data_IF_448516614801
#
_entry.id   IF_448516614801
#
_cell.length_a   1.000
_cell.length_b   1.000
_cell.length_c   1.000
_cell.angle_alpha   90.00
_cell.angle_beta   90.00
_cell.angle_gamma   90.00
#
_symmetry.space_group_name_H-M   'P 1'
#
loop_
_entity.id
_entity.type
_entity.pdbx_description
1 polymer ?
#
# COMPACT_ATOMS: atom_id res chain seq x y z
N UNK A 1 9.12 30.92 17.07
CA UNK A 1 10.07 30.13 16.66
C UNK A 1 9.74 29.03 15.98
N UNK A 2 10.14 28.89 14.80
CA UNK A 2 9.79 28.12 13.71
C UNK A 2 9.61 26.46 14.16
N UNK A 3 8.35 26.34 14.23
CA UNK A 3 8.18 24.60 15.20
C UNK A 3 7.96 23.97 13.68
N UNK A 4 8.75 23.52 13.44
CA UNK A 4 9.06 21.95 12.63
C UNK A 4 7.94 20.60 13.21
N UNK A 5 6.91 20.02 12.29
CA UNK A 5 6.52 19.22 12.91
C UNK A 5 6.78 18.12 12.81
N UNK A 6 7.44 17.46 13.43
CA UNK A 6 7.89 15.86 13.27
C UNK A 6 6.86 14.99 13.04
N UNK A 7 7.56 14.18 11.86
CA UNK A 7 6.98 13.03 11.25
C UNK A 7 6.80 11.78 11.82
N UNK A 8 5.65 10.92 11.48
CA UNK A 8 5.57 9.48 11.97
C UNK A 8 4.38 9.91 13.50
N UNK A 9 4.10 10.98 13.29
CA UNK A 9 3.27 11.80 14.53
C UNK A 9 1.75 12.20 14.41
N UNK A 10 1.23 11.88 15.39
CA UNK A 10 -0.57 12.37 15.65
C UNK A 10 -0.07 13.56 16.01
N UNK A 11 -1.01 15.01 14.91
CA UNK A 11 -1.54 15.86 15.34
C UNK A 11 -2.86 16.47 15.84
N UNK A 12 -3.30 16.89 16.72
CA UNK A 12 -4.96 17.73 16.89
C UNK A 12 -5.18 18.79 16.02
N UNK A 13 -5.66 18.82 15.55
CA UNK A 13 -5.84 19.83 14.12
C UNK A 13 -7.61 20.77 14.61
N UNK A 14 -7.38 21.96 15.04
CA UNK A 14 -8.96 22.10 15.80
C UNK A 14 -8.89 23.00 14.04
N UNK A 15 -10.29 22.39 13.69
CA UNK A 15 -10.82 23.70 12.52
C UNK A 15 -12.26 24.27 13.07
N UNK A 16 -12.06 25.28 13.25
CA UNK A 16 -13.39 26.01 14.01
C UNK A 16 -13.46 25.30 15.35
N UNK A 17 -15.28 24.43 15.51
CA UNK A 17 -15.15 24.22 16.39
C UNK A 17 -15.11 22.24 16.43
N UNK A 18 -14.81 21.98 14.90
CA UNK A 18 -14.31 20.38 14.77
C UNK A 18 -13.21 19.99 14.92
N UNK A 19 -12.97 19.24 15.60
CA UNK A 19 -11.51 18.18 16.10
C UNK A 19 -11.34 17.22 14.45
N UNK A 20 -9.66 17.40 14.39
CA UNK A 20 -9.47 16.45 13.42
C UNK A 20 -8.00 16.09 13.87
N UNK A 21 -7.66 14.95 13.26
CA UNK A 21 -5.67 14.19 13.02
C UNK A 21 -5.03 14.45 12.32
N UNK A 22 -4.19 15.61 11.94
CA UNK A 22 -2.88 15.30 10.82
C UNK A 22 -1.99 14.30 11.30
N UNK A 23 -1.77 13.04 10.28
CA UNK A 23 -0.72 11.93 10.44
C UNK A 23 0.26 12.67 9.41
N UNK A 24 1.60 13.01 9.82
CA UNK A 24 2.73 13.32 8.70
C UNK A 24 3.50 12.25 8.19
N UNK A 25 3.75 12.29 6.76
CA UNK A 25 4.98 11.18 6.83
C UNK A 25 6.11 11.74 5.41
N UNK A 26 6.71 11.07 5.14
CA UNK A 26 8.15 11.70 4.22
C UNK A 26 8.28 12.73 4.44
N UNK A 27 9.16 12.96 5.63
CA UNK A 27 9.78 13.78 5.92
C UNK A 27 8.96 15.22 5.94
N UNK A 28 7.54 14.63 6.46
CA UNK A 28 6.60 16.06 7.02
C UNK A 28 5.98 16.68 5.50
N UNK A 29 6.55 16.19 4.33
CA UNK A 29 5.76 16.72 3.61
C UNK A 29 4.47 16.21 2.79
N UNK A 30 4.31 14.98 3.15
CA UNK A 30 2.99 14.56 3.40
C UNK A 30 2.15 14.24 4.24
N UNK A 31 0.50 14.60 4.57
CA UNK A 31 -0.31 14.74 5.29
C UNK A 31 -1.52 13.62 5.12
N UNK A 32 -2.12 12.93 6.25
CA UNK A 32 -3.40 12.71 5.91
C UNK A 32 -4.31 13.18 7.17
N UNK A 33 -5.15 13.94 6.56
CA UNK A 33 -6.64 14.53 7.56
C UNK A 33 -7.19 13.29 8.15
N UNK A 34 -7.05 13.08 9.36
CA UNK A 34 -8.17 11.80 9.66
C UNK A 34 -9.59 12.44 10.68
N UNK A 35 -11.16 12.09 10.31
CA UNK A 35 -12.04 12.47 11.14
C UNK A 35 -11.98 11.05 12.92
N UNK A 36 -11.69 11.33 13.61
CA UNK A 36 -12.41 10.20 14.27
C UNK A 36 -13.87 9.82 14.95
N UNK A 37 -14.09 8.54 14.65
CA UNK A 37 -15.41 8.24 15.09
C UNK A 37 -15.40 6.73 15.76
N UNK A 38 -15.48 7.34 17.24
CA UNK A 38 -15.50 6.65 18.48
C UNK A 38 -13.69 5.92 18.25
N UNK A 39 -14.12 4.72 18.12
CA UNK A 39 -12.02 3.95 18.22
C UNK A 39 -11.13 3.99 16.96
N UNK A 40 -11.90 3.91 15.51
CA UNK A 40 -11.49 4.15 14.65
C UNK A 40 -11.04 5.77 13.87
N UNK A 41 -10.57 5.44 12.85
CA UNK A 41 -10.00 7.14 12.32
C UNK A 41 -10.01 7.10 10.39
N UNK A 42 -11.44 7.82 10.45
CA UNK A 42 -11.72 7.85 8.84
C UNK A 42 -10.95 8.78 8.08
N UNK A 43 -10.19 8.51 7.53
CA UNK A 43 -9.34 9.64 6.29
C UNK A 43 -10.42 10.12 5.78
N UNK A 44 -10.23 11.16 5.75
CA UNK A 44 -10.88 12.50 5.16
C UNK A 44 -10.47 13.17 3.68
N UNK A 45 -8.92 13.90 3.92
CA UNK A 45 -8.13 14.51 3.08
C UNK A 45 -6.39 13.94 2.69
N UNK A 46 -6.05 13.57 1.69
CA UNK A 46 -4.55 14.02 1.67
C UNK A 46 -4.26 15.11 0.84
N UNK A 47 -3.24 15.76 1.89
CA UNK A 47 -2.38 16.93 1.55
C UNK A 47 -0.88 16.39 1.02
N UNK A 48 -0.56 17.21 -0.29
CA UNK A 48 1.03 16.80 -0.49
C UNK A 48 1.14 18.01 -0.30
N UNK A 49 2.52 18.53 0.26
CA UNK A 49 3.07 19.68 0.03
C UNK A 49 4.10 20.16 -1.53
N UNK A 50 3.73 21.33 -2.11
CA UNK A 50 4.48 21.85 -3.13
C UNK A 50 5.98 21.27 -3.06
N UNK A 51 6.42 20.98 -4.04
CA UNK A 51 7.91 20.63 -4.46
C UNK A 51 8.92 22.13 -3.94
N UNK A 52 10.32 21.52 -3.06
CA UNK A 52 10.76 22.56 -2.50
C UNK A 52 10.08 23.21 -1.28
N UNK A 53 9.14 23.59 -0.82
CA UNK A 53 8.44 24.00 0.37
C UNK A 53 8.73 23.28 2.06
N UNK A 54 9.05 23.64 2.52
CA UNK A 54 9.82 23.34 4.16
C UNK A 54 8.26 22.97 5.10
N UNK A 55 7.89 21.97 5.91
CA UNK A 55 7.25 21.33 6.68
C UNK A 55 7.23 21.82 7.70
N UNK A 56 6.61 23.54 7.34
CA UNK A 56 7.08 24.57 9.06
C UNK A 56 5.08 24.14 9.29
N UNK A 57 4.89 24.13 11.03
CA UNK A 57 3.49 24.62 11.22
C UNK A 57 2.72 25.57 10.57
N UNK A 58 2.90 26.69 9.83
CA UNK A 58 2.74 27.52 9.47
C UNK A 58 2.24 27.18 8.06
N UNK A 59 2.70 26.53 7.46
CA UNK A 59 2.86 26.17 5.98
C UNK A 59 1.42 24.85 6.06
N UNK A 60 1.33 23.81 7.26
CA UNK A 60 0.41 23.21 7.21
C UNK A 60 -0.76 23.72 7.55
N UNK A 61 -0.80 25.02 8.77
CA UNK A 61 -2.08 25.68 9.01
C UNK A 61 -2.69 26.64 7.43
N UNK A 62 -1.79 26.56 6.98
CA UNK A 62 -2.09 27.62 5.13
C UNK A 62 -2.79 26.48 4.28
N UNK A 63 -1.84 24.93 4.03
CA UNK A 63 -2.58 24.34 3.48
C UNK A 63 -3.88 23.27 3.61
N UNK A 64 -4.13 23.48 5.17
CA UNK A 64 -5.41 22.90 5.59
C UNK A 64 -6.53 24.30 5.38
N UNK A 65 -6.37 24.98 5.67
CA UNK A 65 -7.03 26.07 5.53
C UNK A 65 -7.89 25.95 4.10
N UNK A 66 -6.96 26.19 2.66
CA UNK A 66 -6.94 25.75 1.39
C UNK A 66 -7.45 25.14 1.03
N UNK A 67 -7.24 23.75 2.10
CA UNK A 67 -8.44 22.24 1.62
C UNK A 67 -9.86 22.41 2.20
N UNK A 68 -10.36 23.16 3.44
CA UNK A 68 -11.56 22.90 4.25
C UNK A 68 -12.68 24.20 3.52
N UNK A 69 -12.51 24.23 2.43
CA UNK A 69 -13.53 24.82 1.46
C UNK A 69 -14.21 25.90 2.41
N UNK A 70 -13.79 26.74 3.24
CA UNK A 70 -14.58 27.92 3.63
C UNK A 70 -13.58 29.03 4.01
N UNK A 71 -13.98 30.45 3.93
CA UNK A 71 -13.59 32.04 3.65
C UNK A 71 -12.49 31.40 5.06
N UNK A 72 -11.64 31.57 5.19
CA UNK A 72 -10.69 31.71 6.60
C UNK A 72 -11.34 30.87 7.74
N UNK A 73 -11.33 29.43 7.91
CA UNK A 73 -11.48 28.82 8.75
C UNK A 73 -10.35 29.17 9.98
N UNK A 74 -10.61 29.32 11.11
CA UNK A 74 -9.67 29.31 12.42
C UNK A 74 -8.85 27.60 12.45
N UNK A 75 -7.85 27.27 12.08
CA UNK A 75 -7.01 26.09 11.98
C UNK A 75 -5.75 26.63 13.23
N UNK A 76 -5.82 25.72 14.42
CA UNK A 76 -4.89 25.15 14.99
C UNK A 76 -4.23 23.94 14.99
N UNK A 77 -3.16 23.97 15.58
CA UNK A 77 -2.27 22.31 15.32
C UNK A 77 -1.66 22.43 16.96
N UNK A 78 -2.09 21.36 17.37
CA UNK A 78 -1.44 20.86 18.95
C UNK A 78 -0.75 19.55 18.91
N UNK A 79 -0.51 18.93 19.50
CA UNK A 79 -0.09 17.63 20.25
C UNK A 79 -1.45 16.91 20.26
N UNK A 80 -1.85 15.70 19.69
CA UNK A 80 -3.11 15.13 19.97
C UNK A 80 -2.74 14.47 21.70
N UNK A 81 -3.67 14.19 21.86
CA UNK A 81 -4.14 13.41 23.88
C UNK A 81 -2.96 12.40 23.53
N UNK A 82 -2.39 11.62 24.37
CA UNK A 82 -1.87 10.33 24.68
C UNK A 82 -2.52 9.32 23.93
N UNK A 83 -4.17 9.52 24.76
CA UNK A 83 -5.01 8.21 24.39
C UNK A 83 -5.64 8.55 23.28
N UNK A 84 -5.38 9.01 22.37
CA UNK A 84 -5.99 9.48 20.82
C UNK A 84 -4.74 8.82 20.04
N UNK A 85 -3.32 8.61 20.48
CA UNK A 85 -2.28 8.37 19.72
C UNK A 85 -2.39 7.17 19.64
N UNK A 86 -2.48 6.50 20.96
CA UNK A 86 -2.22 5.04 21.06
C UNK A 86 -3.83 4.38 20.36
N UNK A 87 -4.65 4.45 20.50
CA UNK A 87 -6.29 4.54 19.64
C UNK A 87 -5.81 4.37 18.04
N UNK A 88 -5.01 5.42 17.66
CA UNK A 88 -4.65 5.81 16.00
C UNK A 88 -3.78 4.74 15.95
N UNK A 89 -2.54 4.35 16.61
CA UNK A 89 -1.90 3.36 16.67
C UNK A 89 -2.54 1.99 16.19
N UNK A 90 -3.43 1.76 17.54
CA UNK A 90 -3.75 0.61 17.75
C UNK A 90 -5.00 0.21 16.05
N UNK A 91 -5.45 1.51 15.92
CA UNK A 91 -6.13 1.62 14.61
C UNK A 91 -5.47 0.84 13.06
N UNK A 92 -4.55 1.50 13.03
CA UNK A 92 -3.50 1.69 12.21
C UNK A 92 -2.34 0.02 11.97
N UNK A 93 -2.40 -0.83 13.22
CA UNK A 93 -1.92 -1.86 13.58
C UNK A 93 -3.09 -2.88 12.47
N UNK A 94 -4.48 -2.71 13.12
CA UNK A 94 -5.58 -3.04 12.95
C UNK A 94 -5.63 -3.08 11.41
N UNK A 95 -5.80 -1.81 10.45
CA UNK A 95 -5.29 -1.80 9.12
C UNK A 95 -4.68 -2.45 8.22
N UNK A 96 -3.32 -2.41 9.17
CA UNK A 96 -2.29 -3.26 8.88
C UNK A 96 -2.42 -4.53 8.76
N UNK A 97 -2.77 -5.38 9.73
CA UNK A 97 -3.43 -7.10 9.57
C UNK A 97 -4.12 -7.27 8.74
N UNK A 98 -5.46 -6.54 8.50
CA UNK A 98 -6.69 -6.77 7.49
C UNK A 98 -5.95 -6.49 6.09
N UNK A 99 -4.68 -5.50 5.75
CA UNK A 99 -4.38 -5.53 4.76
C UNK A 99 -3.47 -6.67 4.22
N UNK A 100 -2.78 -6.91 4.98
CA UNK A 100 -1.73 -8.13 5.08
C UNK A 100 -2.38 -9.69 4.79
N UNK A 101 -3.86 -9.75 5.45
CA UNK A 101 -4.13 -10.95 5.35
C UNK A 101 -5.57 -10.58 3.86
N UNK A 102 -5.36 -9.75 3.21
CA UNK A 102 -6.54 -9.35 1.95
C UNK A 102 -5.23 -10.11 1.22
N UNK A 103 -3.54 -9.15 0.65
CA UNK A 103 -2.76 -9.61 -0.13
C UNK A 103 -2.56 -11.30 0.29
N UNK A 104 -2.30 -11.13 1.52
CA UNK A 104 -1.94 -13.44 1.46
C UNK A 104 -3.03 -13.97 0.66
N UNK A 105 -4.51 -13.77 0.72
CA UNK A 105 -5.91 -14.31 0.35
C UNK A 105 -5.56 -13.85 -1.46
N UNK A 106 -5.29 -12.75 -1.93
CA UNK A 106 -5.25 -12.81 -3.28
C UNK A 106 -3.54 -13.63 -3.71
N UNK A 107 -2.62 -13.79 -2.93
CA UNK A 107 -1.61 -14.72 -3.12
C UNK A 107 -1.57 -16.18 -3.53
N UNK A 108 -3.19 -16.62 -2.10
CA UNK A 108 -2.96 -17.53 -2.38
C UNK A 108 -4.56 -18.00 -2.99
N UNK A 109 -5.07 -17.13 -3.89
CA UNK A 109 -5.97 -17.22 -5.08
C UNK A 109 -5.32 -17.29 -6.10
N UNK A 110 -4.60 -16.79 -6.47
CA UNK A 110 -3.14 -16.50 -7.87
C UNK A 110 -2.69 -18.36 -8.05
N UNK A 111 -2.31 -18.84 -6.91
CA UNK A 111 -1.79 -20.12 -7.05
C UNK A 111 -3.16 -21.49 -6.84
N UNK A 112 -3.99 -21.26 -6.37
CA UNK A 112 -5.12 -22.07 -6.89
C UNK A 112 -5.61 -21.47 -8.13
N UNK A 113 -5.53 -20.12 -8.52
CA UNK A 113 -6.18 -19.90 -10.55
C UNK A 113 -5.20 -20.89 -11.27
N UNK A 114 -3.31 -21.25 -10.81
CA UNK A 114 -2.67 -21.41 -11.81
C UNK A 114 -2.66 -23.18 -11.81
N UNK A 115 -3.07 -23.38 -10.66
CA UNK A 115 -3.91 -25.27 -10.43
C UNK A 115 -4.80 -25.14 -11.10
N UNK A 116 -5.55 -24.57 -11.32
CA UNK A 116 -7.10 -24.84 -12.21
C UNK A 116 -6.72 -24.51 -13.45
N UNK A 117 -6.17 -23.71 -13.76
CA UNK A 117 -5.78 -23.24 -15.11
C UNK A 117 -4.89 -24.63 -15.78
N UNK A 118 -3.65 -25.00 -14.64
CA UNK A 118 -2.63 -26.53 -15.29
C UNK A 118 -3.80 -27.72 -15.36
N UNK A 119 -4.74 -27.69 -14.82
CA UNK A 119 -5.41 -28.59 -14.97
C UNK A 119 -6.55 -29.07 -15.71
N UNK A 120 -7.01 -27.44 -16.72
CA UNK A 120 -8.33 -27.02 -17.81
C UNK A 120 -6.92 -27.17 -18.79
N UNK A 121 -5.91 -27.39 -18.96
CA UNK A 121 -5.11 -27.23 -19.83
C UNK A 121 -4.49 -28.96 -20.06
N UNK A 122 -4.37 -29.31 -18.88
CA UNK A 122 -3.88 -30.71 -19.42
C UNK A 122 -4.97 -31.67 -19.85
N UNK A 123 -6.35 -31.14 -19.18
CA UNK A 123 -7.57 -31.83 -20.06
C UNK A 123 -7.85 -31.69 -21.00
N UNK A 124 -7.69 -30.22 -22.03
CA UNK A 124 -7.96 -29.65 -23.26
C UNK A 124 -6.86 -30.28 -24.15
N UNK A 125 -5.62 -30.66 -23.92
CA UNK A 125 -4.24 -31.02 -24.64
C UNK A 125 -4.62 -31.73 -25.60
N UNK A 126 -4.96 -33.35 -24.74
CA UNK A 126 -5.69 -34.18 -25.26
C UNK A 126 -6.68 -34.35 -26.46
N UNK A 127 -7.49 -33.67 -25.99
CA UNK A 127 -9.07 -33.27 -26.96
C UNK A 127 -8.21 -32.31 -28.25
N UNK A 128 -7.80 -31.41 -27.71
CA UNK A 128 -7.39 -30.90 -29.32
C UNK A 128 -6.83 -31.85 -30.29
N UNK A 129 -5.69 -32.57 -29.42
CA UNK A 129 -4.77 -33.49 -30.20
C UNK A 129 -6.09 -34.39 -31.39
N UNK A 130 -7.08 -34.83 -30.78
CA UNK A 130 -8.01 -35.90 -30.96
C UNK A 130 -8.98 -35.22 -32.46
N UNK A 131 -9.19 -34.12 -32.17
CA UNK A 131 -9.83 -33.27 -33.15
C UNK A 131 -9.07 -32.41 -34.24
N UNK A 132 -7.71 -33.00 -34.16
CA UNK A 132 -6.53 -32.69 -35.34
C UNK A 132 -6.42 -30.77 -35.70
N UNK A 133 -6.62 -30.29 -34.48
CA UNK A 133 -6.68 -28.79 -33.77
C UNK A 133 -5.19 -28.82 -33.95
N UNK A 134 -4.06 -28.84 -34.74
CA UNK A 134 -2.58 -28.59 -34.75
C UNK A 134 -2.12 -26.99 -34.11
N UNK A 135 -2.93 -25.85 -34.37
CA UNK A 135 -2.45 -25.01 -34.28
C UNK A 135 -2.93 -24.68 -32.37
N UNK A 136 -4.17 -24.72 -32.21
CA UNK A 136 -4.84 -24.89 -30.74
C UNK A 136 -4.15 -25.52 -29.96
N UNK A 137 -3.91 -26.92 -30.26
CA UNK A 137 -2.83 -27.85 -29.45
C UNK A 137 -1.74 -27.11 -28.99
N UNK A 138 -0.66 -26.58 -30.31
CA UNK A 138 0.40 -26.07 -29.69
C UNK A 138 0.16 -25.10 -28.98
N UNK A 139 -1.11 -23.76 -29.07
CA UNK A 139 -1.28 -22.78 -28.10
C UNK A 139 -1.48 -23.34 -26.81
N UNK A 140 -2.22 -24.13 -26.83
CA UNK A 140 -2.26 -24.75 -25.09
C UNK A 140 -1.20 -25.71 -24.47
N UNK A 141 -0.09 -25.89 -24.94
CA UNK A 141 0.87 -26.35 -24.68
C UNK A 141 2.01 -25.56 -24.43
N UNK A 142 1.97 -24.55 -24.93
CA UNK A 142 2.86 -23.17 -24.70
C UNK A 142 1.83 -22.46 -23.44
N UNK A 143 0.81 -22.26 -23.50
CA UNK A 143 0.06 -21.91 -22.32
C UNK A 143 0.29 -22.81 -21.30
N UNK A 144 0.07 -24.03 -21.07
CA UNK A 144 0.41 -25.23 -20.04
C UNK A 144 1.61 -24.93 -19.27
N UNK A 145 3.16 -24.19 -19.66
CA UNK A 145 4.00 -23.80 -18.78
C UNK A 145 3.80 -22.81 -18.43
N UNK A 146 3.56 -21.42 -19.52
CA UNK A 146 4.04 -20.25 -19.13
C UNK A 146 2.79 -20.00 -18.34
N UNK A 147 1.38 -20.33 -18.26
CA UNK A 147 0.61 -19.35 -17.67
C UNK A 147 0.37 -19.90 -16.32
N UNK A 148 0.52 -21.37 -15.86
CA UNK A 148 0.61 -21.93 -13.99
C UNK A 148 2.10 -21.30 -13.76
N UNK A 149 3.06 -21.27 -14.49
CA UNK A 149 4.07 -20.60 -13.83
C UNK A 149 4.41 -19.35 -13.39
N UNK A 150 3.67 -18.32 -14.29
CA UNK A 150 3.75 -16.97 -13.92
C UNK A 150 2.33 -16.93 -13.03
N UNK A 151 1.20 -17.13 -12.45
CA UNK A 151 0.80 -17.46 -11.75
C UNK A 151 1.52 -17.46 -10.57
N UNK A 152 1.60 -19.21 -10.38
CA UNK A 152 2.61 -19.49 -9.17
C UNK A 152 3.88 -18.28 -8.58
N UNK A 153 4.46 -17.52 -9.58
CA UNK A 153 5.23 -16.54 -9.28
C UNK A 153 4.97 -15.63 -8.41
N UNK A 154 4.09 -15.19 -9.26
CA UNK A 154 2.56 -13.70 -8.99
C UNK A 154 2.50 -14.03 -7.45
N UNK A 155 1.83 -15.73 -7.25
CA UNK A 155 1.40 -16.08 -5.75
C UNK A 155 2.42 -16.05 -4.82
N UNK A 156 3.40 -16.57 -5.72
CA UNK A 156 4.59 -16.71 -4.40
C UNK A 156 5.02 -15.29 -3.96
N UNK A 157 5.41 -14.26 -4.90
CA UNK A 157 5.79 -13.17 -4.57
C UNK A 157 5.02 -12.33 -3.62
N UNK A 158 3.85 -12.56 -4.10
CA UNK A 158 2.66 -11.58 -2.97
C UNK A 158 2.34 -11.99 -1.77
N UNK A 159 2.62 -13.48 -1.65
CA UNK A 159 3.14 -14.07 -0.34
C UNK A 159 4.03 -13.57 0.56
N UNK A 160 5.32 -13.60 -0.06
CA UNK A 160 6.58 -13.60 0.72
C UNK A 160 6.13 -11.76 0.71
N UNK A 161 6.06 -11.10 0.13
CA UNK A 161 5.92 -9.58 0.31
C UNK A 161 5.10 -9.62 1.69
N UNK A 162 3.87 -9.89 1.38
CA UNK A 162 3.02 -9.62 2.38
C UNK A 162 3.55 -10.33 4.17
N UNK A 163 4.24 -11.52 3.96
CA UNK A 163 5.30 -11.95 5.04
C UNK A 163 6.38 -10.84 5.64
N UNK A 164 6.92 -10.10 4.71
CA UNK A 164 8.15 -9.40 5.14
C UNK A 164 7.17 -8.03 5.72
N UNK A 165 6.01 -7.77 5.10
CA UNK A 165 5.20 -6.48 5.56
C UNK A 165 4.88 -6.67 6.95
N UNK A 166 4.56 -7.77 7.60
CA UNK A 166 4.37 -8.78 8.93
C UNK A 166 5.62 -7.97 10.00
N UNK A 167 6.33 -7.70 9.39
CA UNK A 167 7.25 -7.16 10.60
C UNK A 167 8.31 -5.99 10.33
N UNK A 168 7.26 -5.83 9.56
CA UNK A 168 7.70 -3.97 9.34
C UNK A 168 6.62 -2.88 10.37
N UNK A 169 6.84 -1.28 10.52
CA UNK A 169 6.12 -1.29 11.15
C UNK A 169 4.80 -0.55 10.88
N UNK A 170 3.39 0.00 11.21
CA UNK A 170 1.74 -0.17 10.40
C UNK A 170 2.02 1.43 9.37
N UNK A 171 3.10 2.09 10.05
CA UNK A 171 3.01 3.54 9.11
C UNK A 171 4.08 3.33 8.10
N UNK A 172 5.01 2.20 7.74
CA UNK A 172 6.12 2.15 6.76
C UNK A 172 5.02 1.22 5.99
N UNK A 173 3.97 0.64 6.35
CA UNK A 173 3.76 -0.65 5.02
C UNK A 173 2.32 0.75 4.18
N UNK A 174 1.76 1.40 5.19
CA UNK A 174 0.38 2.11 5.11
C UNK A 174 0.77 2.84 4.07
N UNK A 175 1.63 3.56 4.53
CA UNK A 175 2.30 4.54 3.64
C UNK A 175 3.80 5.02 2.85
N UNK A 176 3.63 3.41 2.06
CA UNK A 176 5.16 2.93 1.74
C UNK A 176 4.65 4.28 0.19
N UNK A 177 6.07 4.69 0.19
CA UNK A 177 6.09 4.96 -1.55
C UNK A 177 5.95 4.54 -2.56
N UNK A 178 4.97 4.18 -3.89
CA UNK A 178 5.40 3.08 -5.07
C UNK A 178 6.78 3.08 -5.10
N UNK A 179 7.57 3.72 -4.96
CA UNK A 179 9.20 3.64 -5.39
C UNK A 179 9.65 2.41 -4.19
N UNK A 180 9.70 2.72 -3.14
CA UNK A 180 9.51 1.94 -2.26
C UNK A 180 9.20 0.17 -1.75
N UNK A 181 7.77 0.49 -2.15
CA UNK A 181 7.38 -0.81 -2.97
C UNK A 181 7.85 -1.63 -4.23
N UNK A 182 8.33 -0.89 -5.11
CA UNK A 182 9.16 -1.31 -5.80
C UNK A 182 10.67 -1.98 -5.60
N UNK A 183 11.37 -0.98 -4.78
CA UNK A 183 12.63 -1.63 -4.02
C UNK A 183 12.58 -2.92 -3.67
N UNK A 184 11.05 -3.02 -2.75
CA UNK A 184 11.03 -4.24 -1.95
C UNK A 184 10.60 -5.15 -2.84
N UNK A 185 9.82 -5.02 -3.54
CA UNK A 185 9.59 -6.14 -4.87
C UNK A 185 11.09 -6.64 -5.18
N UNK A 186 11.62 -5.55 -6.50
CA UNK A 186 13.16 -5.97 -6.28
C UNK A 186 13.78 -6.73 -5.39
N UNK A 187 13.75 -6.34 -4.43
CA UNK A 187 14.74 -7.26 -3.45
C UNK A 187 14.11 -8.33 -3.22
N UNK A 188 13.15 -8.74 -3.23
CA UNK A 188 12.41 -10.13 -2.87
C UNK A 188 12.50 -10.65 -4.65
N UNK A 189 12.36 -10.56 -5.50
CA UNK A 189 12.85 -10.76 -6.71
C UNK A 189 14.52 -11.66 -7.11
N UNK A 190 15.09 -10.74 -6.43
CA UNK A 190 16.67 -10.87 -6.26
C UNK A 190 16.89 -11.97 -5.41
N UNK A 191 16.10 -11.89 -4.07
CA UNK A 191 16.33 -12.81 -2.91
C UNK A 191 15.75 -14.18 -3.35
N UNK A 192 14.83 -14.06 -4.08
CA UNK A 192 13.94 -15.30 -4.62
C UNK A 192 15.15 -15.92 -5.76
N UNK A 193 15.10 -15.46 -6.92
CA UNK A 193 15.78 -15.47 -8.11
C UNK A 193 17.19 -15.62 -8.57
N UNK A 194 18.03 -14.82 -7.51
CA UNK A 194 19.16 -14.38 -7.62
C UNK A 194 19.44 -13.72 -9.02
N UNK A 195 18.24 -12.96 -9.52
CA UNK A 195 18.20 -11.70 -10.79
C UNK A 195 18.46 -10.65 -10.11
N UNK A 196 19.01 -9.90 -10.53
CA UNK A 196 18.72 -8.16 -10.01
C UNK A 196 18.11 -7.45 -11.20
N UNK A 197 16.65 -7.43 -11.13
CA UNK A 197 15.73 -6.71 -11.93
C UNK A 197 16.80 -5.33 -12.14
N UNK A 198 17.12 -4.89 -11.97
CA UNK A 198 17.87 -3.71 -12.31
C UNK A 198 19.42 -3.99 -13.41
N UNK A 199 19.22 -5.31 -13.80
CA UNK A 199 20.44 -5.50 -14.64
C UNK A 199 19.59 -5.06 -15.91
N UNK A 200 18.21 -5.26 -15.99
CA UNK A 200 17.54 -5.30 -17.46
C UNK A 200 17.31 -3.89 -18.07
N UNK A 201 17.00 -2.99 -17.45
CA UNK A 201 17.28 -1.37 -17.59
C UNK A 201 18.35 -0.64 -17.80
N UNK A 202 19.58 -1.49 -18.53
CA UNK A 202 20.38 -0.66 -19.65
C UNK A 202 20.41 -1.26 -21.45
#
# INVERSE_FOLDING_TARGET
>A
MEEILETKRLYEVRIDQKIRYLFLTRYGRYGVLYKKNGSRFKKEKEIEMVHNTFPFYEVWVQLIRDHTFKKNPSVAIGPALPADHDCFITDMERRKKSSIRSGMLVGYGLELLACLIGAFLLWYVPWALKQQFILSFLIALAGLIIMPAMFFVLGFLSIRLMRRWRAQNAYDVLYSSEEQTRREINQIIKDTFGIDPDDFDE
#
